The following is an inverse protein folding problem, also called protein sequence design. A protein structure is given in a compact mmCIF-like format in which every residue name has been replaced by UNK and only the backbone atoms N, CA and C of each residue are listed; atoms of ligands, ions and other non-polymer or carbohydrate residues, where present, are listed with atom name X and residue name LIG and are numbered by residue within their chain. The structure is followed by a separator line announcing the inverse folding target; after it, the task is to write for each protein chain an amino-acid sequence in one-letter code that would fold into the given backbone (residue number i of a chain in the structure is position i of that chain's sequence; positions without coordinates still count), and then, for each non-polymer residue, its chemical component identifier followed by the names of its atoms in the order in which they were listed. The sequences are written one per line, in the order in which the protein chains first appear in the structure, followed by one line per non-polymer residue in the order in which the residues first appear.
data_IF_217048144559
#
_entry.id   IF_217048144559
#
_cell.length_a   1.000
_cell.length_b   1.000
_cell.length_c   1.000
_cell.angle_alpha   90.00
_cell.angle_beta   90.00
_cell.angle_gamma   90.00
#
_symmetry.space_group_name_H-M   'P 1'
#
loop_
_entity.id
_entity.type
_entity.pdbx_description
1 polymer ?
#
# COMPACT_ATOMS: atom_id res chain seq x y z
N UNK A 1 17.07 -10.03 -19.15
CA UNK A 1 17.39 -8.56 -18.63
C UNK A 1 17.42 -9.19 -17.13
N UNK A 2 16.49 -9.17 -16.19
CA UNK A 2 16.89 -10.08 -14.68
C UNK A 2 15.90 -10.01 -13.99
N UNK A 3 15.16 -10.47 -12.95
CA UNK A 3 14.28 -10.21 -11.74
C UNK A 3 14.79 -9.69 -10.49
N UNK A 4 14.61 -8.44 -9.79
CA UNK A 4 15.34 -7.47 -9.13
C UNK A 4 14.51 -8.10 -7.39
N UNK A 5 13.35 -8.67 -7.50
CA UNK A 5 12.73 -9.10 -6.52
C UNK A 5 13.69 -11.01 -6.39
N UNK A 6 13.94 -11.85 -7.40
CA UNK A 6 14.81 -12.96 -7.15
C UNK A 6 16.32 -12.66 -7.26
N UNK A 7 16.88 -11.89 -7.94
CA UNK A 7 18.23 -11.34 -8.22
C UNK A 7 18.35 -12.47 -9.60
N UNK A 8 17.92 -13.18 -10.10
CA UNK A 8 17.97 -14.18 -11.24
C UNK A 8 18.43 -12.65 -12.52
N UNK A 9 19.01 -13.37 -13.28
CA UNK A 9 19.78 -12.74 -14.35
C UNK A 9 20.85 -11.70 -14.24
N UNK A 10 21.27 -10.52 -15.28
CA UNK A 10 22.15 -9.86 -15.26
C UNK A 10 21.61 -8.51 -15.20
N UNK A 11 21.84 -8.02 -13.60
CA UNK A 11 20.72 -6.80 -13.28
C UNK A 11 22.08 -5.79 -13.15
N UNK A 12 23.96 -6.16 -13.51
CA UNK A 12 24.37 -5.02 -13.47
C UNK A 12 24.04 -4.45 -14.67
N UNK A 13 23.90 -4.85 -15.75
CA UNK A 13 23.63 -4.51 -17.11
C UNK A 13 22.05 -4.13 -17.18
N UNK A 14 21.09 -4.21 -16.85
CA UNK A 14 20.24 -3.74 -16.60
C UNK A 14 19.45 -2.83 -17.15
N UNK A 15 20.14 -1.56 -16.56
CA UNK A 15 19.77 -0.23 -16.80
C UNK A 15 20.72 0.39 -17.72
N UNK A 16 21.93 -0.52 -18.98
CA UNK A 16 22.83 0.38 -19.58
C UNK A 16 22.40 1.19 -20.57
N UNK A 17 20.73 1.05 -21.10
CA UNK A 17 20.28 1.77 -21.86
C UNK A 17 19.25 2.92 -22.13
N UNK A 18 19.45 3.75 -20.26
CA UNK A 18 18.30 3.99 -19.41
C UNK A 18 19.48 5.30 -18.93
N UNK A 19 18.51 6.30 -18.77
CA UNK A 19 18.73 7.55 -18.60
C UNK A 19 18.12 7.66 -17.06
N UNK A 20 16.12 7.27 -16.61
CA UNK A 20 15.92 6.83 -15.79
C UNK A 20 15.32 5.81 -15.49
N UNK A 21 14.81 5.52 -14.01
CA UNK A 21 13.84 4.51 -13.82
C UNK A 21 13.06 4.34 -12.81
N UNK A 22 11.89 3.78 -12.94
CA UNK A 22 10.58 4.05 -11.95
C UNK A 22 10.98 2.56 -11.47
N UNK A 23 11.39 2.74 -9.79
CA UNK A 23 11.38 1.47 -8.83
C UNK A 23 10.15 1.60 -8.19
N UNK A 24 9.80 -0.02 -8.10
CA UNK A 24 8.28 -0.19 -7.15
C UNK A 24 9.18 -1.84 -6.81
N UNK A 25 8.52 -1.67 -5.38
CA UNK A 25 8.80 -3.67 -4.84
C UNK A 25 7.85 -4.21 -4.51
N UNK A 26 7.26 -5.36 -5.04
CA UNK A 26 6.58 -6.34 -5.28
C UNK A 26 6.25 -6.91 -3.72
N UNK A 27 5.61 -6.48 -2.64
CA UNK A 27 5.28 -7.04 -1.43
C UNK A 27 5.29 -8.64 -1.60
N UNK A 28 6.47 -9.63 -1.16
CA UNK A 28 6.79 -11.00 -0.82
C UNK A 28 6.02 -11.51 0.09
N UNK A 29 4.78 -11.81 0.53
CA UNK A 29 4.10 -12.05 1.63
C UNK A 29 4.79 -13.11 2.89
N UNK A 30 5.66 -14.00 1.94
CA UNK A 30 6.31 -15.07 2.86
C UNK A 30 8.05 -14.73 3.11
N UNK A 31 8.13 -13.41 2.84
CA UNK A 31 9.59 -13.21 3.33
C UNK A 31 9.31 -11.30 3.44
N UNK A 32 8.53 -11.12 4.16
CA UNK A 32 8.34 -9.96 4.78
C UNK A 32 9.34 -8.87 5.21
N UNK A 33 9.99 -9.62 5.97
CA UNK A 33 11.37 -8.27 6.76
C UNK A 33 12.35 -8.85 5.91
N UNK A 34 12.77 -10.07 4.98
CA UNK A 34 13.95 -10.21 4.29
C UNK A 34 13.91 -9.36 3.25
N UNK A 35 12.88 -9.75 2.26
CA UNK A 35 12.22 -9.12 0.78
C UNK A 35 13.08 -7.67 0.11
N UNK A 36 12.47 -6.83 1.35
CA UNK A 36 12.59 -5.19 0.58
C UNK A 36 14.32 -4.82 0.86
N UNK A 37 14.91 -5.69 1.87
CA UNK A 37 16.44 -5.32 2.30
C UNK A 37 17.45 -5.43 0.50
N UNK A 38 16.98 -6.85 0.32
CA UNK A 38 17.46 -7.90 -0.87
C UNK A 38 17.41 -7.30 -2.43
N UNK A 39 15.91 -6.50 -2.41
CA UNK A 39 15.60 -6.05 -3.47
C UNK A 39 16.68 -4.39 -3.83
N UNK A 40 16.52 -3.67 -2.41
CA UNK A 40 16.85 -2.25 -2.21
C UNK A 40 18.50 -2.69 -2.73
N UNK A 41 18.84 -3.65 -2.12
CA UNK A 41 20.65 -3.42 -1.85
C UNK A 41 20.85 -3.92 -4.03
N UNK A 42 19.89 -5.08 -4.41
CA UNK A 42 20.14 -4.86 -5.80
C UNK A 42 19.65 -3.60 -6.99
N UNK A 43 18.75 -3.14 -6.44
CA UNK A 43 18.39 -1.38 -6.98
C UNK A 43 19.69 -0.77 -6.70
N UNK A 44 20.25 -0.80 -5.92
CA UNK A 44 21.46 0.63 -5.56
C UNK A 44 22.94 -0.48 -6.30
N UNK A 45 23.09 -1.23 -5.90
CA UNK A 45 24.28 -1.96 -6.98
C UNK A 45 24.14 -1.88 -8.72
N UNK A 46 22.79 -2.17 -8.71
CA UNK A 46 22.49 -1.73 -10.43
C UNK A 46 22.58 -0.45 -10.91
N UNK A 47 21.67 0.91 -9.78
CA UNK A 47 21.73 1.88 -10.25
C UNK A 47 23.46 2.56 -10.07
N UNK A 48 24.14 2.16 -9.11
CA UNK A 48 25.47 2.52 -9.26
C UNK A 48 26.75 2.61 -10.63
N UNK A 49 26.36 1.01 -11.24
CA UNK A 49 27.33 1.10 -12.24
C UNK A 49 26.33 1.25 -13.70
N UNK A 50 25.40 2.06 -13.72
CA UNK A 50 24.41 2.52 -15.00
C UNK A 50 24.37 4.20 -14.88
N UNK A 51 24.43 4.44 -16.11
CA UNK A 51 23.59 5.74 -16.85
C UNK A 51 22.96 6.12 -16.37
N UNK A 52 22.20 5.30 -15.45
CA UNK A 52 20.87 6.50 -14.82
C UNK A 52 21.32 7.59 -13.54
N UNK A 53 20.82 8.69 -13.94
CA UNK A 53 20.87 10.01 -13.12
C UNK A 53 19.40 10.56 -12.75
N UNK A 54 18.39 9.71 -12.63
CA UNK A 54 16.96 10.40 -12.14
C UNK A 54 16.29 8.82 -11.58
N UNK A 55 15.71 8.16 -10.57
CA UNK A 55 14.96 7.39 -10.09
C UNK A 55 13.72 8.16 -9.22
N UNK A 56 12.53 7.11 -9.98
CA UNK A 56 10.99 7.12 -9.23
C UNK A 56 11.41 6.42 -8.33
N UNK A 57 11.18 6.00 -7.09
CA UNK A 57 10.72 5.43 -6.31
C UNK A 57 9.15 5.47 -5.96
N UNK A 58 8.05 3.97 -6.04
CA UNK A 58 6.97 3.87 -5.50
C UNK A 58 7.29 3.56 -3.68
N UNK A 59 6.85 4.58 -2.53
CA UNK A 59 7.30 3.66 -1.62
C UNK A 59 5.71 4.27 -0.79
N UNK A 60 5.98 3.60 0.39
CA UNK A 60 4.93 3.94 1.24
C UNK A 60 4.76 5.10 2.25
N UNK A 61 3.60 5.52 2.52
CA UNK A 61 3.89 6.29 3.80
C UNK A 61 3.81 5.84 5.16
N UNK A 62 4.97 6.51 5.87
CA UNK A 62 5.37 5.83 7.05
C UNK A 62 7.43 5.48 6.83
N UNK A 63 7.62 5.35 5.01
CA UNK A 63 8.97 5.46 5.42
C UNK A 63 10.02 6.16 5.72
N UNK A 64 9.26 7.01 6.18
CA UNK A 64 10.69 7.65 7.60
C UNK A 64 10.32 7.44 8.40
N UNK A 65 9.57 6.87 8.84
CA UNK A 65 9.34 6.08 10.57
C UNK A 65 10.23 4.97 10.71
N UNK A 66 11.31 4.93 11.68
CA UNK A 66 12.08 4.33 11.64
C UNK A 66 11.30 2.82 13.26
N UNK A 67 11.37 1.94 13.66
CA UNK A 67 11.08 1.12 14.12
C UNK A 67 10.00 0.25 13.99
N UNK A 68 9.54 -0.62 14.96
CA UNK A 68 8.33 -1.55 14.93
C UNK A 68 6.93 -0.77 14.55
N UNK A 69 6.88 -1.16 12.79
CA UNK A 69 5.75 0.02 12.23
C UNK A 69 5.28 -1.61 11.13
N UNK A 70 6.05 -2.51 11.48
CA UNK A 70 5.33 -3.82 10.48
C UNK A 70 5.56 -3.59 8.90
N UNK A 71 4.26 -3.92 8.08
CA UNK A 71 4.94 -3.30 6.88
C UNK A 71 5.64 -2.15 5.97
N UNK A 72 5.40 -1.29 6.77
CA UNK A 72 5.83 0.29 7.11
C UNK A 72 7.80 -0.14 6.58
N UNK A 73 8.30 -0.88 7.48
CA UNK A 73 9.83 -1.26 8.07
C UNK A 73 10.60 -1.47 6.93
N UNK A 74 10.11 -1.99 6.07
CA UNK A 74 10.52 -2.31 4.71
C UNK A 74 10.65 -1.10 3.99
N UNK A 75 10.04 -0.48 3.67
CA UNK A 75 9.86 0.86 2.75
C UNK A 75 11.06 1.88 3.40
N UNK A 76 10.64 2.18 4.53
CA UNK A 76 11.92 2.94 5.67
C UNK A 76 13.84 2.29 5.11
N UNK A 77 13.36 0.82 5.00
CA UNK A 77 15.08 0.31 4.51
C UNK A 77 14.97 0.30 3.36
N UNK A 78 14.28 0.64 2.52
CA UNK A 78 14.46 0.84 0.90
C UNK A 78 14.85 2.01 0.83
N UNK A 79 13.89 3.15 1.21
CA UNK A 79 14.37 4.34 1.33
C UNK A 79 15.66 4.90 1.59
N UNK A 80 16.10 4.50 2.85
CA UNK A 80 17.18 4.31 3.69
C UNK A 80 18.69 4.34 2.43
N UNK A 81 18.21 3.19 1.97
CA UNK A 81 19.10 2.41 0.77
C UNK A 81 19.30 2.98 -0.02
N UNK A 82 18.25 3.42 -0.64
CA UNK A 82 18.48 4.34 -2.12
C UNK A 82 18.95 5.55 -1.94
N UNK A 83 18.64 6.37 -0.65
CA UNK A 83 19.00 7.40 -0.43
C UNK A 83 21.04 7.53 -0.27
N UNK A 84 21.51 6.52 -0.22
CA UNK A 84 22.74 6.65 -0.65
C UNK A 84 23.46 6.58 -1.55
N UNK A 85 22.97 6.70 -2.49
CA UNK A 85 23.18 7.15 -4.07
C UNK A 85 23.46 8.85 -4.57
N UNK A 86 25.04 9.12 -4.03
CA UNK A 86 24.98 10.37 -4.51
C UNK A 86 24.81 11.33 -6.34
N UNK A 87 25.01 9.86 -7.26
CA UNK A 87 25.03 10.61 -8.78
C UNK A 87 23.59 9.86 -9.15
N UNK A 88 22.62 9.80 -8.21
CA UNK A 88 20.86 9.55 -8.97
C UNK A 88 20.44 10.31 -7.99
N UNK A 89 19.15 11.45 -8.66
CA UNK A 89 18.84 12.29 -8.26
C UNK A 89 17.18 11.39 -7.75
N UNK A 90 16.60 11.66 -6.76
CA UNK A 90 16.06 10.74 -6.51
C UNK A 90 14.22 11.38 -5.84
N UNK A 91 13.04 10.98 -6.34
CA UNK A 91 12.01 10.90 -5.73
C UNK A 91 10.65 9.80 -5.62
N UNK A 92 10.60 10.34 -3.94
CA UNK A 92 10.58 9.35 -3.07
C UNK A 92 8.61 9.31 -3.18
N UNK A 93 7.49 9.00 -4.26
CA UNK A 93 6.29 8.80 -4.20
C UNK A 93 5.69 8.00 -2.80
N UNK A 94 5.59 8.58 -1.15
CA UNK A 94 5.34 7.82 -0.47
C UNK A 94 3.75 8.39 -1.06
N UNK A 95 3.29 6.74 -1.43
CA UNK A 95 1.58 6.65 -1.73
C UNK A 95 1.00 6.06 0.01
N UNK A 96 -0.09 6.57 -0.06
CA UNK A 96 -0.98 5.75 0.95
C UNK A 96 -1.82 4.60 0.14
N UNK A 97 -2.90 4.54 1.86
CA UNK A 97 -3.57 3.05 0.86
C UNK A 97 -4.09 3.22 -0.32
N UNK A 98 -3.68 2.35 -0.77
CA UNK A 98 -4.35 2.47 -2.62
C UNK A 98 -6.29 1.90 -2.40
N UNK A 99 -6.97 2.77 -3.12
CA UNK A 99 -8.19 2.94 -3.16
C UNK A 99 -8.97 1.46 -3.60
N UNK A 100 -8.14 0.79 -4.74
CA UNK A 100 -7.96 -0.71 -5.41
C UNK A 100 -8.46 -1.65 -4.37
N UNK A 101 -7.64 -1.40 -2.73
CA UNK A 101 -7.50 -2.55 -1.85
C UNK A 101 -8.83 -2.88 -1.10
N UNK A 102 -10.10 -1.12 -1.33
CA UNK A 102 -11.30 -1.64 -1.17
C UNK A 102 -12.37 -2.97 -1.61
N UNK A 103 -11.70 -3.12 -2.67
CA UNK A 103 -12.47 -4.76 -3.51
C UNK A 103 -12.19 -5.55 -2.54
N UNK A 104 -11.20 -6.00 -1.48
CA UNK A 104 -11.17 -6.70 -0.81
C UNK A 104 -12.40 -7.21 -0.01
N UNK A 105 -12.97 -6.34 0.33
CA UNK A 105 -14.61 -5.92 1.00
C UNK A 105 -15.80 -6.77 -0.02
N UNK A 106 -15.49 -6.13 -1.10
CA UNK A 106 -16.44 -6.53 -2.10
C UNK A 106 -17.49 -8.22 -1.54
N UNK A 107 -17.06 -9.27 -0.99
CA UNK A 107 -17.72 -10.39 -0.68
C UNK A 107 -17.72 -10.58 0.75
N UNK A 108 -17.66 -9.48 1.53
CA UNK A 108 -17.50 -9.09 2.77
C UNK A 108 -18.81 -8.23 3.00
N UNK A 109 -18.94 -7.22 2.23
CA UNK A 109 -20.57 -6.73 2.09
C UNK A 109 -21.08 -6.97 1.50
N UNK A 110 -21.08 -7.81 0.22
CA UNK A 110 -21.88 -8.82 0.12
C UNK A 110 -22.66 -9.98 1.21
N UNK A 111 -22.04 -10.32 1.91
CA UNK A 111 -22.28 -11.24 2.89
C UNK A 111 -23.17 -11.04 3.82
N UNK A 112 -22.34 -10.10 4.30
CA UNK A 112 -22.49 -9.48 6.06
C UNK A 112 -23.21 -7.86 6.07
N UNK A 113 -22.95 -7.42 4.77
CA UNK A 113 -23.66 -5.99 4.97
C UNK A 113 -22.07 -5.13 5.85
N UNK A 114 -21.42 -5.43 6.04
CA UNK A 114 -19.98 -4.89 6.75
C UNK A 114 -18.64 -4.68 5.82
N UNK A 115 -17.65 -4.39 6.53
CA UNK A 115 -16.58 -4.44 5.94
C UNK A 115 -15.82 -4.57 7.82
N UNK A 116 -14.70 -5.65 8.12
CA UNK A 116 -14.34 -5.50 8.81
C UNK A 116 -13.13 -5.17 8.70
N UNK A 117 -11.87 -4.57 9.87
CA UNK A 117 -11.05 -3.85 9.82
C UNK A 117 -10.10 -3.68 11.00
N UNK A 118 -8.69 -3.80 10.99
CA UNK A 118 -8.33 -3.05 12.23
C UNK A 118 -8.04 -1.67 12.43
N UNK A 119 -8.04 -0.31 11.81
CA UNK A 119 -8.13 0.68 11.94
C UNK A 119 -9.11 1.49 12.76
N UNK A 120 -8.20 2.36 14.01
CA UNK A 120 -9.05 2.48 14.69
C UNK A 120 -10.52 3.57 13.98
N UNK A 121 -11.63 3.41 14.43
CA UNK A 121 -12.96 3.90 13.67
C UNK A 121 -12.86 5.30 13.78
N UNK A 122 -12.18 6.57 14.70
CA UNK A 122 -11.72 7.56 14.60
C UNK A 122 -10.45 8.05 13.40
N UNK A 123 -9.73 7.18 13.29
CA UNK A 123 -8.46 7.67 12.81
C UNK A 123 -8.84 7.41 10.75
N UNK A 124 -8.35 8.93 10.78
CA UNK A 124 -8.48 9.14 9.09
C UNK A 124 -7.02 8.57 8.98
N UNK A 125 -7.61 8.52 7.56
CA UNK A 125 -6.08 7.86 6.91
C UNK A 125 -6.06 8.06 5.30
N UNK A 126 -5.16 8.51 4.54
CA UNK A 126 -5.34 9.22 3.47
C UNK A 126 -5.50 7.66 2.18
N UNK A 127 -6.06 8.12 0.94
CA UNK A 127 -5.92 7.01 0.46
C UNK A 127 -5.52 7.58 -1.25
N UNK A 128 -5.49 6.41 -2.36
CA UNK A 128 -4.81 7.20 -3.36
C UNK A 128 -5.21 6.05 -4.64
N UNK A 129 -5.67 6.25 -5.87
CA UNK A 129 -5.44 5.76 -6.83
C UNK A 129 -4.28 5.07 -7.39
N UNK A 130 -4.16 4.08 -7.88
CA UNK A 130 -2.90 3.77 -8.48
C UNK A 130 -2.57 4.05 -9.80
N UNK A 131 -3.66 4.69 -10.96
CA UNK A 131 -3.57 5.25 -11.89
C UNK A 131 -3.07 7.15 -11.58
N UNK A 132 -3.35 7.39 -10.11
CA UNK A 132 -2.74 8.88 -9.59
C UNK A 132 -1.88 8.66 -9.41
N UNK A 133 -0.91 7.46 -9.09
CA UNK A 133 0.26 7.53 -8.77
C UNK A 133 1.40 7.43 -9.76
N UNK A 134 0.64 6.33 -11.14
CA UNK A 134 1.33 6.11 -12.59
C UNK A 134 1.60 7.36 -13.21
N UNK A 135 0.27 8.60 -13.52
CA UNK A 135 0.25 9.80 -13.81
C UNK A 135 1.45 10.96 -13.04
N UNK A 136 1.67 10.84 -11.82
CA UNK A 136 2.56 11.55 -10.83
C UNK A 136 3.67 11.03 -11.15
N UNK A 137 4.49 9.51 -11.28
CA UNK A 137 5.62 9.15 -11.71
C UNK A 137 6.06 9.37 -12.88
N UNK A 138 5.04 9.16 -14.56
CA UNK A 138 5.48 9.43 -15.58
C UNK A 138 5.62 11.17 -15.50
N UNK A 139 4.81 12.23 -14.31
CA UNK A 139 5.31 13.92 -14.60
C UNK A 139 6.89 13.73 -13.90
N UNK A 140 6.93 13.08 -12.88
CA UNK A 140 8.70 13.51 -12.02
C UNK A 140 9.66 12.63 -13.08
N UNK A 141 9.38 11.20 -13.98
CA UNK A 141 10.46 11.42 -14.93
C UNK A 141 10.79 11.75 -16.04
N UNK A 142 9.63 12.89 -16.62
CA UNK A 142 9.88 13.67 -17.60
C UNK A 142 9.46 14.81 -17.75
N UNK A 143 9.20 15.35 -16.25
CA UNK A 143 9.74 17.03 -15.65
C UNK A 143 10.14 16.88 -14.68
N UNK A 144 11.95 16.27 -14.69
CA UNK A 144 12.87 16.24 -13.46
C UNK A 144 12.92 18.16 -12.62
N UNK A 145 12.43 17.87 -11.23
CA UNK A 145 12.68 19.04 -10.56
C UNK A 145 14.45 19.55 -10.62
N UNK A 146 15.28 19.14 -10.95
CA UNK A 146 16.55 18.96 -10.50
C UNK A 146 16.69 19.11 -9.40
N UNK A 147 15.86 18.74 -8.37
CA UNK A 147 16.33 18.59 -6.85
C UNK A 147 17.14 17.41 -6.59
N UNK A 148 18.37 16.66 -5.82
CA UNK A 148 18.99 15.63 -5.61
C UNK A 148 17.83 14.65 -5.04
N UNK A 149 17.05 15.23 -3.99
CA UNK A 149 15.96 14.66 -3.32
C UNK A 149 14.48 15.17 -2.96
N UNK A 150 13.58 14.70 -3.89
CA UNK A 150 12.59 15.04 -3.28
C UNK A 150 11.41 13.42 -3.06
N UNK A 151 10.64 14.72 -1.90
CA UNK A 151 9.53 13.18 -1.05
C UNK A 151 8.31 14.23 -1.73
N UNK A 152 6.88 13.22 -1.99
CA UNK A 152 5.50 13.44 -2.54
C UNK A 152 4.83 12.65 -1.72
N UNK A 153 4.14 13.07 -0.83
CA UNK A 153 3.30 12.40 -0.01
C UNK A 153 1.65 12.61 -1.14
N UNK A 154 1.51 11.02 -1.59
CA UNK A 154 0.37 10.65 -2.85
C UNK A 154 -0.86 10.34 -2.21
N UNK A 155 -1.68 11.22 -1.94
CA UNK A 155 -2.99 10.53 -1.23
C UNK A 155 -4.46 12.06 -1.71
N UNK A 156 -5.47 11.48 -2.30
CA UNK A 156 -6.41 12.39 -2.86
C UNK A 156 -7.38 12.74 -1.46
N UNK A 157 -7.49 11.91 -0.83
CA UNK A 157 -8.37 12.08 0.38
C UNK A 157 -7.97 11.66 1.70
N UNK A 158 -8.56 12.10 2.75
CA UNK A 158 -8.51 11.33 3.72
C UNK A 158 -9.77 10.64 4.64
N UNK A 159 -9.27 9.41 4.71
CA UNK A 159 -11.44 8.91 5.32
C UNK A 159 -11.18 8.13 6.26
N UNK A 160 -11.98 8.08 7.27
CA UNK A 160 -12.15 7.01 8.34
C UNK A 160 -12.30 5.64 7.54
N UNK A 161 -12.58 4.61 8.60
CA UNK A 161 -13.59 3.60 8.00
C UNK A 161 -14.71 3.87 7.97
N UNK A 162 -15.66 4.02 9.01
CA UNK A 162 -16.68 4.74 8.93
C UNK A 162 -17.20 5.52 7.86
N UNK A 163 -16.69 7.01 7.49
CA UNK A 163 -16.76 7.85 6.16
C UNK A 163 -16.82 6.58 4.79
N UNK A 164 -15.94 5.53 4.73
CA UNK A 164 -15.55 4.09 3.43
C UNK A 164 -16.80 3.89 3.80
N UNK A 165 -17.47 3.22 4.82
CA UNK A 165 -19.09 2.37 5.21
C UNK A 165 -19.86 3.39 4.49
N UNK A 166 -19.93 4.18 4.65
CA UNK A 166 -21.18 5.48 4.32
C UNK A 166 -21.09 5.34 2.80
N UNK A 167 -19.79 6.00 2.43
CA UNK A 167 -19.86 6.02 0.76
C UNK A 167 -20.47 4.87 -0.04
N UNK A 168 -19.96 3.82 0.64
CA UNK A 168 -20.41 2.51 0.20
C UNK A 168 -21.48 2.10 0.52
N UNK A 169 -22.40 2.26 1.43
CA UNK A 169 -23.47 2.33 2.11
C UNK A 169 -24.35 3.44 0.77
N UNK A 170 -24.07 4.25 0.85
CA UNK A 170 -24.96 5.33 -0.11
C UNK A 170 -24.78 4.83 -2.40
N UNK A 171 -23.26 4.17 -2.58
CA UNK A 171 -23.95 3.99 -3.75
C UNK A 171 -24.10 2.65 -4.01
N UNK A 172 -24.47 1.91 -2.92
CA UNK A 172 -25.13 0.60 -3.14
C UNK A 172 -26.85 0.52 -2.73
N UNK A 173 -27.02 2.05 -1.84
CA UNK A 173 -28.59 2.03 -1.76
C UNK A 173 -28.76 1.06 -0.60
N UNK A 174 -28.19 0.24 0.28
CA UNK A 174 -28.27 -0.20 1.48
C UNK A 174 -27.15 0.20 2.81
N UNK A 175 -27.45 -0.17 3.75
CA UNK A 175 -26.45 0.16 4.97
C UNK A 175 -25.54 -1.08 5.19
N UNK A 176 -24.16 -0.29 5.26
CA UNK A 176 -22.84 -0.79 5.33
C UNK A 176 -22.54 -0.45 6.37
N UNK A 177 -22.17 -1.40 7.41
CA UNK A 177 -21.44 -0.84 9.10
C UNK A 177 -19.93 -1.48 8.81
N UNK A 178 -18.82 -0.44 9.77
CA UNK A 178 -17.87 -1.16 9.59
C UNK A 178 -17.58 -1.54 11.29
N UNK A 179 -17.05 -2.72 11.07
CA UNK A 179 -16.35 -3.86 12.09
C UNK A 179 -15.02 -3.40 12.94
N UNK A 180 -14.79 -2.81 13.54
CA UNK A 180 -13.00 -2.86 14.35
C UNK A 180 -13.14 -4.10 14.58
N UNK A 181 -12.03 -4.13 14.02
CA UNK A 181 -10.96 -5.42 14.67
C UNK A 181 -10.30 -5.45 15.65
N UNK A 182 -10.10 -5.74 16.78
CA UNK A 182 -9.26 -5.19 18.18
C UNK A 182 -8.08 -6.67 17.53
N UNK A 183 -6.70 -6.22 17.37
CA UNK A 183 -6.03 -6.93 17.40
C UNK A 183 -5.06 -7.76 18.33
N UNK A 184 -5.52 -6.80 19.53
CA UNK A 184 -4.97 -7.43 21.02
C UNK A 184 -6.23 -8.80 21.35
N UNK A 185 -7.17 -8.44 20.81
CA UNK A 185 -8.24 -10.13 21.14
C UNK A 185 -7.14 -11.32 20.81
N UNK A 186 -6.57 -12.65 21.90
CA UNK A 186 -6.27 -13.35 21.73
C UNK A 186 -7.19 -14.72 20.63
N UNK A 187 -8.77 -14.22 21.09
CA UNK A 187 -9.17 -15.08 20.05
C UNK A 187 -9.74 -15.08 18.67
N UNK A 188 -9.12 -14.07 18.34
CA UNK A 188 -9.08 -13.00 17.07
C UNK A 188 -7.70 -13.60 16.10
N UNK A 189 -6.86 -13.29 17.06
CA UNK A 189 -5.32 -13.90 16.60
C UNK A 189 -5.33 -16.01 16.77
N UNK A 190 -5.77 -16.17 17.77
CA UNK A 190 -6.39 -17.78 17.68
C UNK A 190 -6.99 -18.20 16.30
N UNK A 191 -7.96 -17.56 15.99
CA UNK A 191 -8.69 -17.72 14.66
C UNK A 191 -7.70 -17.36 13.53
N UNK A 192 -7.14 -16.37 13.20
CA UNK A 192 -6.28 -15.99 12.14
C UNK A 192 -5.66 -17.03 11.90
N UNK A 193 -4.42 -17.40 13.03
CA UNK A 193 -3.36 -18.37 12.57
C UNK A 193 -4.04 -19.80 12.53
N UNK A 194 -5.18 -20.54 12.76
CA UNK A 194 -5.90 -21.13 12.56
C UNK A 194 -6.36 -21.53 10.83
N UNK A 195 -6.37 -20.34 10.49
CA UNK A 195 -7.38 -20.45 9.39
C UNK A 195 -6.87 -19.44 8.15
N UNK A 196 -6.06 -18.66 8.19
CA UNK A 196 -6.00 -17.35 7.36
C UNK A 196 -4.61 -17.16 7.16
N UNK A 197 -3.76 -16.82 7.72
CA UNK A 197 -1.97 -16.81 7.99
C UNK A 197 -1.55 -17.04 9.40
N UNK A 198 -0.09 -16.87 9.19
CA UNK A 198 0.83 -16.93 10.00
C UNK A 198 1.19 -16.45 10.74
N UNK A 199 1.51 -16.27 12.00
CA UNK A 199 2.18 -15.97 13.29
C UNK A 199 2.46 -14.35 12.87
N UNK A 200 3.75 -14.47 11.73
CA UNK A 200 4.61 -13.45 11.34
C UNK A 200 3.70 -12.94 10.71
N UNK A 201 2.83 -12.91 9.51
CA UNK A 201 2.07 -12.14 9.32
C UNK A 201 1.21 -11.54 10.28
N UNK A 202 0.75 -12.24 11.27
CA UNK A 202 -0.31 -11.38 12.26
C UNK A 202 0.52 -10.98 13.26
N UNK A 203 1.49 -10.53 13.28
CA UNK A 203 2.94 -9.92 14.03
C UNK A 203 2.90 -8.32 13.32
N UNK A 204 3.18 -8.30 11.59
CA UNK A 204 3.56 -7.36 10.68
C UNK A 204 1.90 -6.50 10.34
N UNK A 205 0.88 -7.45 10.64
CA UNK A 205 0.13 -6.25 10.51
C UNK A 205 -0.30 -5.62 11.67
N UNK A 206 -0.53 -6.34 12.55
CA UNK A 206 -0.20 -5.86 13.81
C UNK A 206 0.32 -4.77 14.37
N UNK A 207 1.94 -4.89 14.16
CA UNK A 207 2.24 -3.11 14.08
C UNK A 207 1.90 -2.59 13.25
N UNK A 208 1.58 -2.67 11.52
CA UNK A 208 1.34 -2.12 10.60
C UNK A 208 0.18 -1.39 11.42
N UNK A 209 -0.99 -1.65 11.81
CA UNK A 209 -2.28 -1.22 12.45
C UNK A 209 -1.74 -0.20 13.78
N UNK A 210 -0.76 -1.32 14.42
CA UNK A 210 -0.47 -0.13 15.79
C UNK A 210 0.25 1.43 15.19
N UNK A 211 0.94 1.32 14.52
CA UNK A 211 1.82 2.26 14.08
C UNK A 211 0.48 3.58 13.08
N UNK A 212 -0.15 2.75 12.49
CA UNK A 212 -1.17 3.83 11.97
C UNK A 212 -2.27 4.64 13.20
N UNK A 213 -2.76 3.56 14.31
CA UNK A 213 -3.71 4.18 15.13
C UNK A 213 -3.02 4.42 16.29
N UNK A 214 -2.05 4.63 16.67
CA UNK A 214 -1.56 5.57 17.83
C UNK A 214 -0.86 6.95 16.79
N UNK A 215 -0.76 7.19 15.67
CA UNK A 215 -0.32 8.15 15.03
C UNK A 215 0.90 8.05 14.35
N UNK A 216 1.76 7.38 15.32
CA UNK A 216 3.50 7.32 14.68
C UNK A 216 3.39 7.39 12.77
N UNK A 217 2.33 6.60 11.97
CA UNK A 217 2.66 7.17 10.75
C UNK A 217 1.71 7.39 10.39
N UNK A 218 1.94 8.52 9.66
CA UNK A 218 0.90 9.79 9.11
C UNK A 218 1.86 10.63 7.86
N UNK A 219 1.14 11.39 6.97
CA UNK A 219 1.28 12.57 6.39
C UNK A 219 1.62 13.58 7.05
N UNK A 220 2.14 14.49 6.97
CA UNK A 220 2.73 15.80 7.37
C UNK A 220 2.95 16.85 6.65
N UNK A 221 2.89 16.76 5.30
CA UNK A 221 2.87 17.81 4.22
C UNK A 221 1.66 18.38 3.90
N UNK A 222 1.73 19.03 2.60
CA UNK A 222 0.69 19.74 2.05
C UNK A 222 0.84 18.61 0.69
N UNK A 223 -0.37 18.06 0.22
CA UNK A 223 -0.83 17.40 -0.63
C UNK A 223 -1.27 18.32 -1.77
N UNK A 224 -0.55 17.90 -3.34
CA UNK A 224 -1.40 17.93 -4.33
C UNK A 224 -2.78 17.63 -4.56
N UNK A 225 -4.06 18.15 -5.24
CA UNK A 225 -5.10 17.37 -5.09
C UNK A 225 -4.96 16.70 -6.66
N UNK A 226 -5.40 15.29 -6.21
CA UNK A 226 -5.22 13.82 -7.30
C UNK A 226 -6.54 14.09 -7.82
N UNK A 227 -7.04 13.31 -8.96
CA UNK A 227 -8.10 13.57 -9.50
C UNK A 227 -8.90 12.25 -9.37
N UNK A 228 -8.52 11.20 -8.80
CA UNK A 228 -9.41 10.06 -8.26
C UNK A 228 -9.88 10.09 -7.47
N UNK A 229 -11.55 10.39 -6.48
CA UNK A 229 -11.79 9.99 -5.66
C UNK A 229 -12.52 8.17 -5.30
N UNK A 230 -12.51 8.41 -3.79
CA UNK A 230 -12.94 7.37 -3.26
C UNK A 230 -14.71 6.91 -3.88
N UNK A 231 -15.16 8.30 -4.04
CA UNK A 231 -16.48 8.07 -4.31
C UNK A 231 -16.68 7.27 -5.97
N UNK A 232 -15.86 8.61 -6.60
CA UNK A 232 -16.07 7.89 -7.94
C UNK A 232 -15.22 6.66 -8.42
N UNK A 233 -14.81 5.64 -7.79
CA UNK A 233 -13.72 4.80 -7.63
C UNK A 233 -15.12 3.77 -6.94
N UNK A 234 -15.93 3.81 -5.94
CA UNK A 234 -16.84 3.20 -5.28
C UNK A 234 -17.63 2.58 -6.57
N UNK A 235 -17.90 3.86 -6.96
CA UNK A 235 -19.44 4.03 -7.97
C UNK A 235 -19.42 3.02 -9.63
N UNK A 236 -17.60 3.50 -9.90
CA UNK A 236 -17.56 3.14 -11.23
C UNK A 236 -16.67 1.44 -11.32
N UNK A 237 -15.99 1.43 -10.33
CA UNK A 237 -15.05 -0.03 -10.35
C UNK A 237 -15.89 -0.94 -9.74
N UNK A 238 -15.76 -0.53 -7.99
CA UNK A 238 -15.99 -1.25 -6.89
C UNK A 238 -17.35 -2.08 -7.17
N UNK A 239 -18.17 -0.98 -6.93
CA UNK A 239 -20.14 -1.40 -7.29
C UNK A 239 -20.30 -2.62 -8.58
N UNK A 240 -19.55 -1.94 -9.54
CA UNK A 240 -20.22 -3.41 -10.85
C UNK A 240 -19.14 -5.20 -10.29
N UNK A 241 -18.44 -5.20 -9.11
CA UNK A 241 -17.64 -5.84 -9.02
C UNK A 241 -18.29 -6.72 -7.96
N UNK A 242 -18.48 -5.91 -6.84
CA UNK A 242 -19.62 -6.26 -6.00
C UNK A 242 -20.97 -6.83 -5.95
N UNK A 243 -21.75 -6.26 -7.40
CA UNK A 243 -22.40 -6.99 -7.93
C UNK A 243 -22.62 -7.96 -8.39
N UNK A 244 -21.35 -8.53 -8.98
CA UNK A 244 -21.20 -9.61 -10.00
C UNK A 244 -20.69 -10.96 -8.68
N UNK A 245 -20.11 -9.96 -7.67
CA UNK A 245 -20.36 -11.86 -6.20
C UNK A 245 -21.56 -11.69 -5.68
N UNK A 246 -22.53 -10.75 -5.48
CA UNK A 246 -23.97 -11.02 -5.26
C UNK A 246 -24.16 -12.40 -6.14
N UNK A 247 -23.91 -12.73 -7.31
CA UNK A 247 -24.05 -13.99 -8.38
C UNK A 247 -23.48 -14.68 -8.13
N UNK A 248 -22.44 -15.27 -7.43
CA UNK A 248 -20.89 -16.14 -7.09
C UNK A 248 -20.89 -15.99 -5.51
N UNK A 249 -21.67 -17.01 -4.68
CA UNK A 249 -21.22 -17.05 -2.83
C UNK A 249 -19.88 -18.37 -3.56
N UNK A 250 -19.22 -18.49 -4.36
CA UNK A 250 -17.99 -19.55 -3.96
C UNK A 250 -17.04 -19.62 -3.60
N UNK A 251 -16.92 -17.72 -3.55
CA UNK A 251 -15.33 -17.29 -2.85
C UNK A 251 -14.67 -17.88 -1.60
N UNK A 252 -13.68 -18.41 -1.22
CA UNK A 252 -13.57 -18.93 -0.08
C UNK A 252 -13.32 -17.48 0.79
N UNK A 253 -13.80 -17.75 2.05
CA UNK A 253 -14.02 -17.16 3.30
C UNK A 253 -12.05 -16.36 3.23
N UNK A 254 -12.28 -15.44 3.43
CA UNK A 254 -11.20 -14.17 4.02
C UNK A 254 -11.12 -13.69 5.11
N UNK A 255 -9.56 -13.32 5.85
CA UNK A 255 -10.09 -12.27 7.25
C UNK A 255 -10.93 -11.30 6.99
N UNK A 256 -10.79 -10.57 6.31
CA UNK A 256 -11.76 -9.53 6.17
C UNK A 256 -12.90 -9.82 5.92
N UNK A 257 -13.34 -10.91 5.22
CA UNK A 257 -14.58 -11.36 5.18
C UNK A 257 -15.02 -12.03 6.59
N UNK A 258 -14.84 -13.28 7.18
CA UNK A 258 -14.54 -13.59 8.80
C UNK A 258 -14.90 -12.13 9.79
N UNK A 259 -13.84 -11.43 9.79
CA UNK A 259 -14.18 -10.40 10.88
C UNK A 259 -15.25 -10.42 10.77
N UNK A 260 -15.67 -9.07 9.18
CA UNK A 260 -16.93 -8.90 8.90
C UNK A 260 -18.57 -9.87 9.35
N UNK A 261 -18.44 -10.65 10.07
CA UNK A 261 -19.58 -10.85 10.83
C UNK A 261 -19.78 -10.56 12.19
N UNK A 262 -20.93 -11.04 12.27
CA UNK A 262 -21.84 -10.18 13.13
C UNK A 262 -21.53 -11.59 14.87
#
# INVERSE_FOLDING_TARGET
MGSFDTGAGDLGSFFRDADAAFLMVKTDWNNIHGHYPAVARRFVDALRNSPVRLAVNLTSIGSEVKGDTGHFAGFHQLDQALNQLSDVDLVHLRASWFIENTLAWAAAVARHGALGWSLDPDRKTPWVATDDIANLAAKELTNPTGEHRVIREVGSEDLTMPELAAIISREIGRPVAYRFVDRKRQDIEAEFLKRFGTPEQWLDDSQTFDALNDGRVRFHGHRSPLPTSMESFIRDVWKPRYLATLADDREPETFPTWSSKD
#
